data_IF_746329795417
#
_entry.id   IF_746329795417
#
_cell.length_a   1.000
_cell.length_b   1.000
_cell.length_c   1.000
_cell.angle_alpha   90.00
_cell.angle_beta   90.00
_cell.angle_gamma   90.00
#
_symmetry.space_group_name_H-M   'P 1'
#
loop_
_entity.id
_entity.type
_entity.pdbx_description
1 polymer ?
#
# COMPACT_ATOMS: atom_id res chain seq x y z
N UNK A 1 55.57 2.21 -22.99
CA UNK A 1 56.50 2.44 -24.21
C UNK A 1 56.43 1.19 -24.63
N UNK A 2 56.13 0.58 -26.06
CA UNK A 2 55.32 1.11 -26.91
C UNK A 2 54.92 0.36 -28.31
N UNK A 3 53.48 0.37 -28.57
CA UNK A 3 53.31 0.07 -29.93
C UNK A 3 53.18 -1.08 -30.42
N UNK A 4 51.42 -1.43 -30.80
CA UNK A 4 50.83 -0.83 -32.18
C UNK A 4 51.07 -2.14 -33.20
N UNK A 5 49.57 -3.33 -33.59
CA UNK A 5 49.94 -3.21 -34.81
C UNK A 5 48.59 -4.16 -34.63
N UNK A 6 47.65 -3.68 -35.83
CA UNK A 6 46.39 -4.47 -36.18
C UNK A 6 46.61 -3.85 -37.92
N UNK A 7 45.91 -4.77 -38.82
CA UNK A 7 46.15 -4.97 -40.12
C UNK A 7 45.03 -5.37 -40.31
N UNK A 8 44.99 -5.63 -41.89
CA UNK A 8 43.74 -4.72 -42.53
C UNK A 8 42.09 -5.58 -43.01
N UNK A 9 41.16 -4.72 -43.00
CA UNK A 9 39.94 -4.98 -43.74
C UNK A 9 40.72 -4.93 -44.96
N UNK A 10 39.70 -5.87 -45.84
CA UNK A 10 39.66 -5.37 -47.61
C UNK A 10 38.37 -6.32 -47.73
N UNK A 11 37.69 -5.27 -48.48
CA UNK A 11 36.63 -5.18 -49.20
C UNK A 11 36.12 -5.82 -50.46
N UNK A 12 35.02 -6.41 -51.29
CA UNK A 12 34.94 -6.61 -52.24
C UNK A 12 33.94 -7.49 -52.48
N UNK A 13 32.53 -7.64 -52.25
CA UNK A 13 31.85 -7.56 -54.10
C UNK A 13 32.29 -8.12 -54.44
N UNK A 14 30.86 -8.94 -55.23
CA UNK A 14 31.11 -10.26 -56.70
C UNK A 14 29.74 -11.03 -55.91
N UNK A 15 28.56 -10.69 -56.73
CA UNK A 15 27.69 -11.31 -56.78
C UNK A 15 27.76 -12.11 -58.30
N UNK A 16 26.82 -13.24 -58.67
CA UNK A 16 26.73 -14.06 -59.98
C UNK A 16 27.37 -15.19 -59.61
N UNK A 17 26.71 -16.75 -60.31
CA UNK A 17 25.15 -16.86 -60.38
C UNK A 17 25.00 -18.23 -60.56
N UNK A 18 24.09 -18.50 -60.33
CA UNK A 18 23.01 -19.96 -60.63
C UNK A 18 23.85 -21.16 -59.97
N UNK A 19 23.35 -21.97 -59.35
CA UNK A 19 22.59 -22.79 -59.77
C UNK A 19 21.37 -23.81 -58.50
N UNK A 20 19.98 -23.52 -58.94
CA UNK A 20 19.20 -24.57 -58.08
C UNK A 20 19.69 -25.49 -57.11
N UNK A 21 19.08 -25.02 -55.57
CA UNK A 21 19.03 -26.05 -55.12
C UNK A 21 17.84 -25.70 -53.93
N UNK A 22 16.82 -26.71 -53.97
CA UNK A 22 15.40 -26.72 -53.19
C UNK A 22 15.37 -26.55 -51.93
N UNK A 23 14.69 -25.21 -51.42
CA UNK A 23 14.93 -25.41 -50.13
C UNK A 23 15.24 -26.36 -49.51
N UNK A 24 15.94 -26.36 -48.15
CA UNK A 24 16.51 -27.33 -47.27
C UNK A 24 15.18 -27.33 -46.29
N UNK A 25 14.55 -28.62 -46.21
CA UNK A 25 14.03 -28.92 -44.75
C UNK A 25 14.42 -29.05 -44.22
N UNK A 26 14.03 -27.56 -43.64
CA UNK A 26 14.58 -27.18 -42.27
C UNK A 26 13.87 -27.55 -41.04
N UNK A 27 14.28 -29.31 -40.67
CA UNK A 27 13.61 -29.67 -39.36
C UNK A 27 13.75 -29.40 -38.22
N UNK A 28 13.50 -28.26 -37.85
CA UNK A 28 13.35 -27.69 -36.32
C UNK A 28 13.52 -29.09 -35.38
N UNK A 29 14.39 -28.82 -34.33
CA UNK A 29 14.74 -29.43 -33.46
C UNK A 29 13.33 -29.51 -32.75
N UNK A 30 12.75 -30.69 -31.80
CA UNK A 30 11.72 -30.73 -31.32
C UNK A 30 11.88 -30.27 -30.10
N UNK A 31 11.45 -29.17 -29.67
CA UNK A 31 11.50 -28.82 -28.44
C UNK A 31 11.17 -29.78 -27.04
N UNK A 32 12.02 -29.51 -26.28
CA UNK A 32 11.97 -30.89 -25.28
C UNK A 32 9.92 -30.77 -24.42
N UNK A 33 9.26 -30.88 -24.56
CA UNK A 33 8.20 -31.17 -24.06
C UNK A 33 8.16 -31.73 -22.95
N UNK A 34 9.08 -32.08 -21.94
CA UNK A 34 9.20 -32.91 -20.62
C UNK A 34 7.95 -31.63 -19.87
N UNK A 35 6.45 -32.57 -19.26
CA UNK A 35 5.39 -31.66 -18.44
C UNK A 35 6.53 -31.80 -17.32
N UNK A 36 6.33 -30.26 -16.82
CA UNK A 36 6.36 -29.93 -15.17
C UNK A 36 5.86 -31.31 -14.34
N UNK A 37 6.31 -32.02 -13.62
CA UNK A 37 6.36 -32.54 -12.60
C UNK A 37 5.26 -31.79 -11.65
N UNK A 38 4.41 -31.47 -11.49
CA UNK A 38 3.41 -31.20 -10.66
C UNK A 38 3.47 -31.94 -9.34
N UNK A 39 5.00 -31.80 -8.55
CA UNK A 39 4.83 -32.52 -7.28
C UNK A 39 3.55 -32.09 -6.46
N UNK A 40 2.88 -32.76 -6.63
CA UNK A 40 1.92 -33.35 -5.17
C UNK A 40 2.57 -32.95 -4.04
N UNK A 41 1.98 -32.02 -3.23
CA UNK A 41 2.79 -31.20 -2.21
C UNK A 41 2.05 -32.69 -1.20
N UNK A 42 3.05 -33.31 0.14
CA UNK A 42 1.44 -34.59 0.44
C UNK A 42 1.41 -33.52 1.36
N UNK A 43 -0.24 -34.34 1.11
CA UNK A 43 -1.38 -33.63 2.81
C UNK A 43 -1.11 -33.56 3.72
N UNK A 44 -0.51 -32.25 4.33
CA UNK A 44 -0.83 -31.95 5.57
C UNK A 44 -1.26 -33.33 6.44
N UNK A 45 -0.79 -33.65 7.73
CA UNK A 45 -1.93 -34.37 8.48
C UNK A 45 -2.96 -33.82 8.91
N UNK A 46 -4.06 -34.24 9.31
CA UNK A 46 -5.19 -33.61 9.70
C UNK A 46 -5.62 -32.46 11.51
N UNK A 47 -4.62 -32.90 11.97
CA UNK A 47 -4.30 -32.00 13.09
C UNK A 47 -3.50 -30.61 12.86
N UNK A 48 -2.67 -30.51 11.83
CA UNK A 48 -1.63 -29.54 11.84
C UNK A 48 -2.72 -28.60 10.47
N UNK A 49 -3.68 -28.98 9.65
CA UNK A 49 -4.97 -28.54 8.99
C UNK A 49 -5.73 -27.77 9.92
N UNK A 50 -6.14 -28.44 10.75
CA UNK A 50 -7.07 -28.13 11.81
C UNK A 50 -6.25 -26.94 12.99
N UNK A 51 -5.32 -26.89 13.50
CA UNK A 51 -4.40 -26.12 13.98
C UNK A 51 -4.81 -24.68 13.31
N UNK A 52 -3.94 -24.90 11.66
CA UNK A 52 -4.02 -23.83 10.82
C UNK A 52 -4.94 -22.67 10.67
N UNK A 53 -6.46 -23.60 10.90
CA UNK A 53 -8.01 -22.81 10.29
C UNK A 53 -7.83 -22.17 11.83
N UNK A 54 -7.58 -23.22 12.93
CA UNK A 54 -8.04 -22.10 14.27
C UNK A 54 -7.25 -21.07 14.48
N UNK A 55 -5.71 -21.34 14.37
CA UNK A 55 -5.00 -19.63 14.03
C UNK A 55 -5.54 -18.94 13.03
N UNK A 56 -5.81 -18.91 11.92
CA UNK A 56 -6.34 -18.30 11.04
C UNK A 56 -7.60 -17.69 11.20
N UNK A 57 -8.32 -18.40 11.85
CA UNK A 57 -9.80 -18.00 12.36
C UNK A 57 -9.65 -16.96 13.57
N UNK A 58 -8.62 -16.84 14.28
CA UNK A 58 -8.93 -16.03 15.75
C UNK A 58 -7.72 -15.21 14.94
N UNK A 59 -7.01 -14.56 13.82
CA UNK A 59 -6.31 -14.00 13.23
C UNK A 59 -7.30 -13.19 12.59
N UNK A 60 -8.39 -13.91 12.03
CA UNK A 60 -9.33 -12.93 10.79
C UNK A 60 -10.54 -11.79 11.99
N UNK A 61 -10.75 -12.81 13.52
CA UNK A 61 -11.39 -12.41 13.99
C UNK A 61 -10.10 -11.29 14.42
N UNK A 62 -9.40 -11.37 15.21
CA UNK A 62 -8.80 -10.15 15.70
C UNK A 62 -8.71 -9.28 14.65
N UNK A 63 -8.11 -9.23 13.40
CA UNK A 63 -7.86 -8.16 12.41
C UNK A 63 -9.44 -7.48 11.82
N UNK A 64 -11.07 -8.60 12.16
CA UNK A 64 -11.88 -7.88 11.61
C UNK A 64 -12.33 -6.53 12.89
N UNK A 65 -12.00 -6.94 14.03
CA UNK A 65 -12.23 -6.07 15.44
C UNK A 65 -11.28 -4.92 15.31
N UNK A 66 -9.90 -4.79 14.96
CA UNK A 66 -9.09 -3.69 14.69
C UNK A 66 -9.72 -3.48 13.57
N UNK A 67 -10.16 -3.67 12.73
CA UNK A 67 -10.90 -2.69 10.99
C UNK A 67 -12.04 -2.41 11.71
N UNK A 68 -12.79 -2.62 12.53
CA UNK A 68 -14.01 -1.86 13.45
C UNK A 68 -13.68 -0.68 14.58
N UNK A 69 -12.48 -0.31 14.81
CA UNK A 69 -12.34 0.87 15.95
C UNK A 69 -11.70 1.49 14.96
N UNK A 70 -11.07 1.03 13.71
CA UNK A 70 -10.44 2.49 13.20
C UNK A 70 -11.88 2.79 12.44
N UNK A 71 -12.59 2.45 11.56
CA UNK A 71 -14.05 2.66 11.20
C UNK A 71 -14.68 3.56 12.70
N UNK A 72 -14.88 3.23 13.89
CA UNK A 72 -15.38 3.56 14.86
C UNK A 72 -14.46 4.80 15.12
N UNK A 73 -13.10 5.02 14.45
CA UNK A 73 -12.51 6.59 15.50
C UNK A 73 -12.68 7.33 14.22
N UNK A 74 -12.49 6.90 12.72
CA UNK A 74 -13.11 8.13 11.92
C UNK A 74 -14.35 8.19 11.83
N UNK A 75 -15.08 7.53 12.15
CA UNK A 75 -16.26 8.28 12.00
C UNK A 75 -16.53 9.38 13.16
N UNK A 76 -15.43 9.08 14.59
CA UNK A 76 -15.65 10.27 15.34
C UNK A 76 -15.14 11.54 14.99
N UNK A 77 -14.14 11.40 14.33
CA UNK A 77 -12.93 12.75 13.36
C UNK A 77 -14.27 13.02 12.85
N UNK A 78 -14.57 12.52 11.46
CA UNK A 78 -15.16 13.08 10.63
C UNK A 78 -16.93 14.17 11.23
N UNK A 79 -17.24 13.42 12.13
CA UNK A 79 -18.31 14.20 13.20
C UNK A 79 -17.69 15.00 13.57
N UNK A 80 -17.04 15.10 14.42
CA UNK A 80 -15.87 16.54 14.64
C UNK A 80 -15.51 17.47 14.10
N UNK A 81 -14.59 17.16 12.84
CA UNK A 81 -14.91 18.04 11.28
C UNK A 81 -16.57 18.76 11.01
N UNK A 82 -17.06 18.19 10.91
CA UNK A 82 -18.57 18.69 10.70
C UNK A 82 -19.05 19.58 11.58
N UNK A 83 -18.68 19.28 12.77
CA UNK A 83 -19.43 20.45 13.91
C UNK A 83 -18.42 21.69 13.89
N UNK A 84 -16.75 21.12 13.96
CA UNK A 84 -15.91 22.64 13.64
C UNK A 84 -16.81 23.40 11.99
N UNK A 85 -17.07 22.45 11.03
CA UNK A 85 -17.00 23.40 10.20
C UNK A 85 -19.03 24.21 10.20
N UNK A 86 -19.54 23.38 10.69
CA UNK A 86 -21.01 24.12 10.99
C UNK A 86 -20.47 25.04 11.52
N UNK A 87 -19.65 25.87 12.12
CA UNK A 87 -19.65 27.32 12.89
C UNK A 87 -18.93 28.11 11.47
N UNK A 88 -18.28 27.60 10.69
CA UNK A 88 -17.81 28.22 9.75
C UNK A 88 -18.64 28.02 8.12
N UNK A 89 -19.59 29.35 7.65
CA UNK A 89 -20.00 28.77 6.44
C UNK A 89 -19.38 28.67 5.31
N UNK A 90 -19.76 26.76 5.40
CA UNK A 90 -19.42 26.24 3.95
C UNK A 90 -19.72 24.91 3.57
N UNK A 91 -20.34 24.65 2.58
CA UNK A 91 -20.92 23.97 1.66
C UNK A 91 -20.58 22.29 2.29
N UNK A 92 -21.68 21.35 2.40
CA UNK A 92 -21.27 20.00 3.66
C UNK A 92 -20.59 18.93 2.64
N UNK A 93 -20.55 19.21 1.09
CA UNK A 93 -19.78 17.87 0.36
C UNK A 93 -18.99 17.02 1.27
N UNK A 94 -19.55 16.50 2.06
CA UNK A 94 -18.79 15.27 2.52
C UNK A 94 -17.65 14.38 1.55
N UNK A 95 -16.30 14.88 1.73
CA UNK A 95 -15.62 14.23 0.50
C UNK A 95 -15.75 12.69 1.62
N UNK A 96 -15.83 11.45 0.38
CA UNK A 96 -15.83 10.50 0.62
C UNK A 96 -14.22 9.90 1.10
N UNK A 97 -13.81 10.98 2.13
CA UNK A 97 -12.22 10.84 2.65
C UNK A 97 -12.06 9.10 2.72
N UNK A 98 -11.23 8.41 1.74
CA UNK A 98 -10.58 7.50 1.40
C UNK A 98 -9.48 7.38 2.98
N UNK A 99 -9.51 7.34 3.87
CA UNK A 99 -8.64 7.82 4.97
C UNK A 99 -8.10 6.62 5.05
N UNK A 100 -6.72 6.06 4.80
CA UNK A 100 -5.53 5.12 4.96
C UNK A 100 -5.52 5.47 6.92
N UNK A 101 -4.87 4.11 7.30
CA UNK A 101 -4.86 3.63 8.78
C UNK A 101 -4.08 4.99 9.56
N UNK A 102 -2.82 5.08 8.68
CA UNK A 102 -2.14 6.06 9.35
C UNK A 102 -2.68 7.41 9.32
N UNK A 103 -3.37 8.14 7.97
CA UNK A 103 -4.01 9.22 8.43
C UNK A 103 -5.01 8.75 9.51
N UNK A 104 -5.92 8.23 9.69
CA UNK A 104 -6.92 8.60 11.05
C UNK A 104 -6.12 8.40 11.77
N UNK A 105 -5.15 8.10 12.73
CA UNK A 105 -4.18 8.24 13.80
C UNK A 105 -3.71 9.56 13.91
N UNK A 106 -3.36 9.89 12.49
CA UNK A 106 -2.41 11.14 12.87
C UNK A 106 -3.68 12.44 12.87
N UNK A 107 -5.03 11.97 12.00
CA UNK A 107 -5.76 13.16 12.39
C UNK A 107 -6.31 13.24 13.77
N UNK A 108 -6.15 11.61 14.31
CA UNK A 108 -6.55 11.27 15.78
C UNK A 108 -5.98 12.02 16.95
N UNK A 109 -4.55 11.94 16.43
CA UNK A 109 -3.49 12.91 17.33
C UNK A 109 -3.43 14.19 16.56
N UNK A 110 -3.76 15.24 16.10
CA UNK A 110 -4.20 16.48 15.71
C UNK A 110 -5.33 16.99 16.41
N UNK A 111 -6.18 15.90 16.47
CA UNK A 111 -7.53 16.39 17.29
C UNK A 111 -7.17 16.32 18.59
N UNK A 112 -6.52 15.51 19.43
CA UNK A 112 -6.42 15.74 20.77
C UNK A 112 -5.39 16.77 21.18
N UNK A 113 -4.50 17.20 20.43
CA UNK A 113 -3.86 18.10 20.95
C UNK A 113 -4.43 19.73 20.71
N UNK A 114 -5.59 19.49 19.63
CA UNK A 114 -6.52 21.00 19.23
C UNK A 114 -7.35 21.34 20.62
N UNK A 115 -7.79 20.21 20.92
CA UNK A 115 -8.80 19.83 22.47
C UNK A 115 -7.90 20.35 23.53
N UNK A 116 -6.72 19.72 24.00
CA UNK A 116 -5.82 20.21 24.80
C UNK A 116 -5.26 21.42 25.03
N UNK A 117 -5.08 21.81 23.45
CA UNK A 117 -5.12 23.69 23.74
C UNK A 117 -6.37 24.19 23.62
N UNK A 118 -7.31 24.39 23.43
CA UNK A 118 -9.02 24.55 23.55
C UNK A 118 -9.00 24.76 25.09
N UNK A 119 -9.31 23.36 25.82
CA UNK A 119 -9.26 23.38 27.49
C UNK A 119 -8.00 24.16 28.41
N UNK A 120 -6.74 24.28 27.96
CA UNK A 120 -5.95 25.23 28.75
C UNK A 120 -6.28 26.50 28.59
N UNK A 121 -6.39 27.15 27.40
CA UNK A 121 -7.25 28.34 27.34
C UNK A 121 -8.39 28.46 27.63
N UNK A 122 -9.50 28.09 27.73
CA UNK A 122 -11.01 27.77 27.83
C UNK A 122 -10.68 27.87 30.19
N UNK A 123 -9.68 27.11 30.67
CA UNK A 123 -9.26 26.60 31.69
C UNK A 123 -8.64 28.62 32.20
N UNK A 124 -7.73 28.61 31.36
CA UNK A 124 -7.18 30.23 32.19
C UNK A 124 -7.91 31.19 31.69
N UNK A 125 -8.96 31.67 30.90
CA UNK A 125 -9.93 32.64 30.93
C UNK A 125 -11.40 31.73 32.18
N UNK A 126 -11.54 31.07 32.56
CA UNK A 126 -12.36 30.22 33.79
C UNK A 126 -11.39 31.05 34.97
N UNK A 127 -10.44 30.67 35.31
CA UNK A 127 -9.49 31.37 36.08
C UNK A 127 -9.54 32.42 36.50
N UNK A 128 -9.24 33.05 35.35
CA UNK A 128 -9.39 34.64 35.36
C UNK A 128 -10.38 35.74 35.32
N UNK A 129 -11.81 35.45 35.17
CA UNK A 129 -13.27 35.34 35.30
C UNK A 129 -13.35 35.18 36.58
N UNK A 130 -13.00 34.04 37.26
CA UNK A 130 -12.88 33.93 38.41
C UNK A 130 -12.21 35.15 39.77
N UNK A 131 -11.05 35.05 39.45
CA UNK A 131 -10.42 36.12 40.57
C UNK A 131 -11.01 37.32 39.88
N UNK A 132 -11.56 37.89 38.73
CA UNK A 132 -12.47 39.06 38.76
C UNK A 132 -13.53 39.21 39.51
N UNK A 133 -14.10 38.03 39.63
CA UNK A 133 -15.37 37.90 40.35
C UNK A 133 -15.35 38.10 41.53
N UNK A 134 -13.60 37.22 42.04
CA UNK A 134 -13.77 37.40 43.56
C UNK A 134 -12.86 38.32 44.12
N UNK A 135 -13.05 39.54 43.23
CA UNK A 135 -12.31 40.60 43.64
C UNK A 135 -13.02 41.88 43.35
N UNK A 136 -14.02 41.60 43.49
CA UNK A 136 -16.00 42.57 43.55
C UNK A 136 -15.77 42.92 44.90
#
# INVERSE_FOLDING_TARGET
MSQTTVPPQSLTAGISEQLERTPPEVKMRSASHKLKKVHKKPGLPAHVLQARECYNNMEKQYRTRLKLRFEGLLAVLEACKMRDEAVGEGDPEAPDFGYSRGEVLDAARQRVLTLEEENRHLSTQLSDLNKTLMSQ
#
